data_IF_660902311184
#
_entry.id   IF_660902311184
#
_cell.length_a   1.000
_cell.length_b   1.000
_cell.length_c   1.000
_cell.angle_alpha   90.00
_cell.angle_beta   90.00
_cell.angle_gamma   90.00
#
_symmetry.space_group_name_H-M   'P 1'
#
loop_
_entity.id
_entity.type
_entity.pdbx_description
1 polymer ?
#
# COMPACT_ATOMS: atom_id res chain seq x y z
N UNK A 1 -15.50 8.58 0.82
CA UNK A 1 -14.45 6.98 0.12
C UNK A 1 -13.88 6.67 1.53
N UNK A 2 -12.79 7.73 1.99
CA UNK A 2 -12.08 8.01 3.06
C UNK A 2 -13.40 7.02 3.95
N UNK A 3 -13.63 7.89 4.52
CA UNK A 3 -14.89 7.67 5.63
C UNK A 3 -15.13 6.63 5.42
N UNK A 4 -15.89 5.95 4.12
CA UNK A 4 -16.65 4.72 4.00
C UNK A 4 -15.66 3.34 4.49
N UNK A 5 -14.35 3.64 4.12
CA UNK A 5 -13.59 2.93 4.58
C UNK A 5 -13.06 2.74 5.86
N UNK A 6 -13.74 3.66 6.84
CA UNK A 6 -13.39 3.55 8.39
C UNK A 6 -14.45 3.12 8.65
N UNK A 7 -15.55 3.19 8.34
CA UNK A 7 -17.01 2.71 8.94
C UNK A 7 -16.47 1.20 8.35
N UNK A 8 -16.69 0.57 7.45
CA UNK A 8 -16.83 -0.61 6.86
C UNK A 8 -15.51 -1.28 7.82
N UNK A 9 -14.43 -0.34 7.80
CA UNK A 9 -13.49 -1.86 8.54
C UNK A 9 -13.66 -1.71 10.28
N UNK A 10 -14.31 -0.65 10.93
CA UNK A 10 -14.83 -0.60 12.16
C UNK A 10 -16.10 -2.05 12.51
N UNK A 11 -17.35 -1.79 11.16
CA UNK A 11 -17.92 -2.99 11.19
C UNK A 11 -17.17 -4.41 11.60
N UNK A 12 -16.59 -4.66 10.28
CA UNK A 12 -15.58 -6.14 10.26
C UNK A 12 -14.40 -6.43 11.52
N UNK A 13 -14.46 -5.22 11.98
CA UNK A 13 -14.03 -5.47 13.51
C UNK A 13 -14.44 -5.89 14.93
N UNK A 14 -16.05 -5.34 14.64
CA UNK A 14 -17.12 -5.88 15.22
C UNK A 14 -17.61 -7.22 15.13
N UNK A 15 -17.51 -7.63 13.94
CA UNK A 15 -17.68 -8.90 13.13
C UNK A 15 -17.06 -10.43 13.46
N UNK A 16 -15.12 -9.91 13.72
CA UNK A 16 -14.55 -10.36 13.79
C UNK A 16 -14.67 -10.79 15.78
N UNK A 17 -14.77 -9.94 16.51
CA UNK A 17 -14.76 -10.16 17.71
C UNK A 17 -15.58 -11.10 18.23
N UNK A 18 -17.01 -10.72 17.42
CA UNK A 18 -18.56 -11.72 17.92
C UNK A 18 -18.33 -13.19 17.34
N UNK A 19 -17.58 -13.48 16.23
CA UNK A 19 -16.92 -14.67 15.94
C UNK A 19 -16.09 -15.17 16.90
N UNK A 20 -15.39 -14.73 17.18
CA UNK A 20 -14.16 -14.93 18.65
C UNK A 20 -14.96 -14.93 19.84
N UNK A 21 -15.97 -14.36 19.86
CA UNK A 21 -16.69 -14.67 21.72
C UNK A 21 -17.36 -16.22 21.51
N UNK A 22 -17.97 -15.82 20.28
CA UNK A 22 -18.89 -17.56 20.64
C UNK A 22 -17.90 -18.25 20.49
N UNK A 23 -16.97 -18.55 19.75
CA UNK A 23 -15.79 -19.93 20.21
C UNK A 23 -15.07 -20.02 21.77
N UNK A 24 -15.44 -18.46 22.30
CA UNK A 24 -15.07 -18.74 23.59
C UNK A 24 -15.88 -19.23 24.56
N UNK A 25 -17.15 -18.60 24.52
CA UNK A 25 -18.56 -19.39 25.08
C UNK A 25 -19.10 -20.60 25.35
N UNK A 26 -19.32 -20.94 23.66
CA UNK A 26 -20.51 -22.21 23.89
C UNK A 26 -19.46 -23.60 23.35
N UNK A 27 -19.80 -24.79 24.21
CA UNK A 27 -19.67 -25.68 24.06
C UNK A 27 -20.45 -26.15 23.19
N UNK A 28 -21.21 -25.98 22.55
CA UNK A 28 -22.64 -26.82 22.13
C UNK A 28 -23.62 -25.79 21.17
N UNK A 29 -23.44 -26.36 19.66
CA UNK A 29 -23.74 -25.87 18.99
C UNK A 29 -23.52 -25.22 17.17
N UNK A 30 -22.63 -24.75 17.78
CA UNK A 30 -22.14 -23.93 16.10
C UNK A 30 -21.10 -25.08 15.32
N UNK A 31 -21.67 -25.72 14.59
CA UNK A 31 -21.03 -26.68 13.34
C UNK A 31 -19.83 -25.98 12.97
N UNK A 32 -18.12 -26.52 13.40
CA UNK A 32 -17.04 -26.35 12.56
C UNK A 32 -17.14 -25.82 11.42
N UNK A 33 -18.36 -26.20 10.29
CA UNK A 33 -18.59 -25.52 8.91
C UNK A 33 -19.00 -24.08 9.07
N UNK A 34 -19.93 -23.77 9.47
CA UNK A 34 -20.77 -22.34 9.63
C UNK A 34 -19.73 -21.55 10.24
N UNK A 35 -18.57 -21.61 11.35
CA UNK A 35 -17.79 -20.80 12.08
C UNK A 35 -16.76 -20.66 10.74
N UNK A 36 -16.28 -21.52 10.11
CA UNK A 36 -15.43 -21.58 9.08
C UNK A 36 -15.67 -20.63 7.54
N UNK A 37 -16.79 -20.66 7.46
CA UNK A 37 -17.90 -19.95 6.31
C UNK A 37 -18.14 -18.53 6.62
N UNK A 38 -18.49 -18.08 7.93
CA UNK A 38 -18.31 -17.01 8.44
C UNK A 38 -17.12 -16.37 9.01
N UNK A 39 -16.31 -17.04 8.97
CA UNK A 39 -14.20 -16.37 8.29
C UNK A 39 -13.82 -16.13 7.35
N UNK A 40 -14.14 -17.00 6.33
CA UNK A 40 -13.71 -17.32 4.88
C UNK A 40 -14.45 -15.61 4.15
N UNK A 41 -15.80 -15.23 5.25
CA UNK A 41 -16.75 -14.32 4.36
C UNK A 41 -15.77 -13.14 5.05
N UNK A 42 -15.82 -13.11 6.83
CA UNK A 42 -14.40 -11.48 6.47
C UNK A 42 -13.46 -11.69 6.15
N UNK A 43 -12.49 -12.41 5.93
CA UNK A 43 -11.26 -12.67 5.13
C UNK A 43 -11.27 -11.98 3.56
N UNK A 44 -12.64 -12.48 2.99
CA UNK A 44 -12.90 -11.86 1.62
C UNK A 44 -12.97 -10.49 1.44
N UNK A 45 -13.93 -9.66 2.69
CA UNK A 45 -14.39 -8.68 2.84
C UNK A 45 -13.10 -7.32 2.97
N UNK A 46 -12.42 -8.50 3.97
CA UNK A 46 -10.57 -7.35 4.63
C UNK A 46 -9.99 -7.49 3.19
N UNK A 47 -9.86 -8.11 2.25
CA UNK A 47 -9.10 -8.22 0.86
C UNK A 47 -9.69 -7.24 0.25
N UNK A 48 -10.88 -7.63 0.22
CA UNK A 48 -11.58 -6.24 -0.77
C UNK A 48 -11.20 -4.65 -0.47
N UNK A 49 -11.95 -4.65 1.14
CA UNK A 49 -11.65 -3.24 1.44
C UNK A 49 -10.44 -3.06 1.20
N UNK A 50 -9.10 -3.91 1.29
CA UNK A 50 -7.51 -3.22 1.34
C UNK A 50 -7.66 -3.07 0.06
N UNK A 51 -8.07 -3.76 -0.38
CA UNK A 51 -7.78 -3.28 -2.41
C UNK A 51 -8.55 -2.23 -2.90
N UNK A 52 -9.57 -1.95 -2.60
CA UNK A 52 -10.01 -0.79 -2.62
C UNK A 52 -9.29 0.67 -2.34
N UNK A 53 -8.53 0.22 -0.66
CA UNK A 53 -8.53 1.75 -0.52
C UNK A 53 -6.78 1.95 -1.41
N UNK A 54 -6.36 0.60 -1.59
CA UNK A 54 -5.05 0.83 -2.23
C UNK A 54 -4.97 1.24 -3.68
N UNK A 55 -6.18 0.97 -4.15
CA UNK A 55 -6.89 1.82 -5.52
C UNK A 55 -6.55 3.46 -5.47
N UNK A 56 -7.53 3.35 -4.44
CA UNK A 56 -7.75 4.97 -3.96
C UNK A 56 -6.41 5.73 -3.98
N UNK A 57 -5.20 5.17 -3.04
CA UNK A 57 -4.03 5.55 -2.75
C UNK A 57 -3.70 6.03 -4.22
N UNK A 58 -3.85 5.02 -4.86
CA UNK A 58 -3.18 4.91 -6.41
C UNK A 58 -3.52 6.20 -7.25
N UNK A 59 -4.80 5.70 -7.09
CA UNK A 59 -5.48 7.02 -7.51
C UNK A 59 -5.63 8.57 -7.49
N UNK A 60 -5.09 8.51 -6.21
CA UNK A 60 -4.70 9.96 -5.98
C UNK A 60 -3.14 10.60 -5.95
N UNK A 61 -1.96 9.28 -6.30
CA UNK A 61 -0.82 9.47 -6.86
C UNK A 61 -1.10 9.76 -8.65
N UNK A 62 -1.91 8.99 -9.21
CA UNK A 62 -2.05 9.15 -10.66
C UNK A 62 -2.49 10.52 -11.16
N UNK A 63 -3.51 11.12 -10.07
CA UNK A 63 -3.90 12.41 -10.41
C UNK A 63 -2.60 13.31 -10.19
N UNK A 64 -2.28 13.07 -9.05
CA UNK A 64 -1.34 14.21 -9.09
C UNK A 64 0.16 14.34 -10.24
N UNK A 65 0.35 13.37 -10.42
CA UNK A 65 1.38 12.89 -11.29
C UNK A 65 1.06 13.40 -13.28
N UNK A 66 -0.48 13.61 -13.12
CA UNK A 66 -1.14 14.03 -14.11
C UNK A 66 -0.85 15.73 -13.99
N UNK A 67 -1.46 15.94 -12.63
CA UNK A 67 -1.35 17.54 -12.67
C UNK A 67 -0.08 18.36 -12.67
N UNK A 68 1.28 17.71 -12.35
CA UNK A 68 2.44 17.78 -12.17
C UNK A 68 2.78 18.05 -13.94
N UNK A 69 2.56 16.98 -14.90
CA UNK A 69 2.84 16.95 -16.00
C UNK A 69 2.06 17.83 -16.80
N UNK A 70 0.53 18.13 -16.38
CA UNK A 70 -0.11 19.25 -17.47
C UNK A 70 0.87 20.97 -17.36
N UNK A 71 1.03 20.98 -15.92
CA UNK A 71 1.72 22.31 -15.36
C UNK A 71 2.52 22.58 -15.53
N UNK A 72 3.43 21.30 -16.11
CA UNK A 72 5.35 21.22 -16.82
C UNK A 72 4.43 21.60 -18.28
N UNK A 73 3.50 21.02 -19.15
CA UNK A 73 3.17 21.26 -20.26
C UNK A 73 2.76 22.91 -20.51
N UNK A 74 1.87 23.20 -19.73
CA UNK A 74 1.58 24.60 -20.10
C UNK A 74 2.95 25.52 -19.68
N UNK A 75 3.56 25.35 -18.49
CA UNK A 75 4.97 26.44 -18.59
C UNK A 75 6.07 26.10 -19.75
N UNK A 76 6.26 24.90 -20.20
CA UNK A 76 6.97 24.98 -21.62
C UNK A 76 6.39 25.33 -22.44
N UNK A 77 4.72 25.62 -22.60
CA UNK A 77 4.40 26.04 -24.00
C UNK A 77 4.38 28.04 -23.86
N UNK A 78 3.94 28.39 -23.02
CA UNK A 78 3.95 29.67 -22.42
C UNK A 78 4.73 30.25 -22.22
N UNK A 79 5.86 29.99 -21.34
CA UNK A 79 6.66 30.47 -20.72
C UNK A 79 6.27 31.26 -19.44
N UNK A 80 5.36 30.60 -18.83
CA UNK A 80 4.71 31.13 -17.33
C UNK A 80 5.37 29.82 -16.80
N UNK A 81 4.91 30.05 -15.09
CA UNK A 81 5.35 29.66 -14.35
C UNK A 81 4.55 29.06 -13.24
N UNK A 82 3.32 28.12 -13.52
CA UNK A 82 2.20 28.03 -12.99
C UNK A 82 2.96 26.41 -11.86
N UNK A 83 3.56 25.55 -12.43
CA UNK A 83 3.73 24.25 -11.86
C UNK A 83 4.19 24.53 -10.07
N UNK A 84 5.38 25.58 -9.88
CA UNK A 84 5.75 25.24 -8.05
C UNK A 84 4.09 25.98 -7.45
N UNK A 85 3.83 26.94 -7.76
CA UNK A 85 2.76 27.54 -7.04
C UNK A 85 1.28 26.55 -6.99
N UNK A 86 1.03 25.86 -7.79
CA UNK A 86 0.51 25.13 -8.28
C UNK A 86 0.37 23.50 -7.42
N UNK A 87 1.15 23.15 -7.36
CA UNK A 87 2.01 22.27 -6.99
C UNK A 87 1.90 22.29 -5.29
N UNK A 88 2.35 23.29 -4.62
CA UNK A 88 2.52 23.90 -3.52
C UNK A 88 0.78 23.72 -3.11
N UNK A 89 -0.31 24.30 -3.71
CA UNK A 89 -1.48 24.41 -3.21
C UNK A 89 -2.19 23.02 -3.47
N UNK A 90 -1.41 21.55 -3.83
CA UNK A 90 -2.20 20.42 -4.20
C UNK A 90 -1.47 19.78 -3.27
N UNK A 91 -0.32 19.60 -2.56
CA UNK A 91 -0.23 18.92 -1.57
C UNK A 91 -1.28 19.25 -0.01
N UNK A 92 -1.74 20.45 0.00
CA UNK A 92 -2.42 20.88 1.01
C UNK A 92 -3.87 20.39 0.91
N UNK A 93 -4.60 19.80 -0.77
CA UNK A 93 -5.80 19.11 -0.34
C UNK A 93 -5.94 18.04 -0.57
N UNK A 94 -7.47 17.56 -0.19
CA UNK A 94 -7.78 16.63 0.80
C UNK A 94 -7.62 15.09 0.07
N UNK A 95 -7.89 15.32 -1.42
CA UNK A 95 -7.45 14.09 -2.02
C UNK A 95 -6.02 14.11 -2.16
N UNK A 96 -5.14 14.87 -1.98
CA UNK A 96 -3.46 14.18 -2.13
C UNK A 96 -2.80 13.75 -0.60
N UNK A 97 -3.67 14.78 0.80
CA UNK A 97 -2.95 14.08 1.87
C UNK A 97 -3.46 12.74 2.00
N UNK A 98 -3.01 11.45 1.43
CA UNK A 98 -3.37 10.43 2.02
C UNK A 98 -2.78 9.47 2.96
N UNK A 99 -2.41 10.54 4.19
CA UNK A 99 -1.63 9.78 5.32
C UNK A 99 -3.07 9.17 6.15
N UNK A 100 -4.20 9.58 6.11
CA UNK A 100 -4.78 8.84 7.26
C UNK A 100 -5.57 7.29 6.46
N UNK A 101 -5.94 7.71 5.25
CA UNK A 101 -5.52 6.48 3.73
C UNK A 101 -4.27 5.31 4.17
N UNK A 102 -3.02 5.83 4.23
CA UNK A 102 -1.80 4.92 4.06
C UNK A 102 -2.03 4.19 5.81
N UNK A 103 -2.52 4.61 6.94
CA UNK A 103 -2.76 4.45 8.16
C UNK A 103 -3.87 3.08 8.05
N UNK A 104 -4.83 3.38 7.46
CA UNK A 104 -5.86 2.36 7.87
C UNK A 104 -5.82 0.85 6.76
N UNK A 105 -4.79 1.33 5.28
CA UNK A 105 -3.85 0.30 4.61
C UNK A 105 -3.30 -0.88 5.50
N UNK A 106 -2.88 -0.20 5.89
CA UNK A 106 -1.42 -0.95 6.80
C UNK A 106 -2.48 -1.71 8.26
N UNK A 107 -3.17 -0.97 8.47
CA UNK A 107 -4.06 -1.80 9.39
C UNK A 107 -5.01 -2.93 9.09
N UNK A 108 -5.52 -3.06 8.01
CA UNK A 108 -5.85 -3.81 7.45
C UNK A 108 -5.04 -5.18 6.45
N UNK A 109 -3.90 -4.82 6.56
CA UNK A 109 -2.55 -5.50 6.46
C UNK A 109 -2.18 -6.50 7.62
N UNK A 110 -2.30 -5.30 8.55
CA UNK A 110 -1.71 -6.44 9.96
C UNK A 110 -2.80 -7.49 10.61
N UNK A 111 -4.48 -6.89 10.12
CA UNK A 111 -5.30 -7.98 10.59
C UNK A 111 -5.23 -8.62 9.56
N UNK A 112 -5.12 -8.24 8.55
CA UNK A 112 -4.95 -9.82 7.67
C UNK A 112 -4.07 -11.36 8.29
N UNK A 113 -2.89 -10.43 8.38
CA UNK A 113 -1.77 -11.32 8.99
C UNK A 113 -1.65 -12.20 10.29
N UNK A 114 -2.66 -11.13 11.35
CA UNK A 114 -2.99 -11.65 12.51
C UNK A 114 -4.08 -12.93 12.10
N UNK A 115 -5.30 -12.76 11.79
CA UNK A 115 -6.45 -13.46 11.25
C UNK A 115 -6.04 -14.72 10.73
N UNK A 116 -5.19 -14.48 9.59
CA UNK A 116 -5.28 -15.36 8.72
C UNK A 116 -3.56 -15.74 8.52
N UNK A 117 -2.91 -16.08 9.02
CA UNK A 117 -1.12 -16.19 8.98
C UNK A 117 -1.17 -17.35 8.08
N UNK A 118 -0.23 -16.90 6.78
CA UNK A 118 -0.15 -17.74 5.93
C UNK A 118 0.66 -18.82 6.30
N UNK A 119 0.32 -20.39 6.63
CA UNK A 119 0.93 -21.24 6.86
C UNK A 119 2.16 -21.73 5.88
N UNK A 120 3.46 -21.16 6.71
CA UNK A 120 4.91 -21.47 6.49
C UNK A 120 4.69 -23.31 5.90
N UNK A 121 5.15 -23.49 4.72
CA UNK A 121 4.88 -25.35 4.34
C UNK A 121 5.67 -25.70 5.17
N UNK A 122 5.15 -26.23 6.09
CA UNK A 122 6.66 -27.18 6.77
C UNK A 122 6.71 -28.36 5.96
N UNK A 123 7.65 -28.40 5.28
CA UNK A 123 8.98 -29.17 4.80
C UNK A 123 8.86 -30.17 5.85
N UNK A 124 8.05 -31.72 5.80
CA UNK A 124 8.14 -32.73 6.56
C UNK A 124 9.33 -33.58 5.60
N UNK A 125 10.35 -33.62 5.98
CA UNK A 125 11.31 -34.67 5.58
C UNK A 125 10.93 -36.19 6.20
N UNK A 126 9.98 -36.61 5.53
CA UNK A 126 10.21 -38.06 5.67
C UNK A 126 9.68 -38.77 4.37
N UNK A 127 11.00 -39.47 4.62
CA UNK A 127 11.02 -40.73 3.21
C UNK A 127 10.66 -41.89 3.76
N UNK A 128 9.29 -42.07 2.75
CA UNK A 128 9.09 -43.51 2.82
C UNK A 128 8.36 -43.41 1.53
N UNK A 129 8.82 -44.26 0.69
CA UNK A 129 8.23 -44.96 -0.70
C UNK A 129 7.22 -45.40 -0.51
N UNK A 130 6.03 -45.21 -1.03
CA UNK A 130 5.72 -46.16 -2.01
C UNK A 130 4.30 -45.43 -2.38
N UNK A 131 4.02 -46.61 -3.52
CA UNK A 131 3.41 -45.76 -5.19
C UNK A 131 1.76 -45.93 -5.09
N UNK A 132 1.55 -45.32 -6.75
CA UNK A 132 0.24 -45.36 -7.25
C UNK A 132 -0.81 -44.37 -7.26
N UNK A 133 -1.19 -43.75 -7.81
CA UNK A 133 -2.29 -43.20 -8.36
C UNK A 133 -3.88 -43.78 -7.59
N UNK A 134 -4.98 -42.74 -7.33
CA UNK A 134 -5.76 -42.27 -8.59
C UNK A 134 -6.22 -40.65 -8.24
N UNK A 135 -6.39 -40.56 -9.29
CA UNK A 135 -7.51 -39.15 -9.28
C UNK A 135 -8.64 -38.29 -9.05
N UNK A 136 -8.51 -37.87 -8.11
CA UNK A 136 -10.28 -37.52 -7.11
C UNK A 136 -10.08 -36.03 -6.81
N UNK A 137 -10.35 -35.58 -8.39
CA UNK A 137 -10.88 -33.73 -8.24
C UNK A 137 -11.74 -33.28 -7.49
N UNK A 138 -12.06 -32.64 -6.05
CA UNK A 138 -13.52 -32.35 -5.73
C UNK A 138 -14.09 -31.35 -6.62
N UNK A 139 -14.97 -31.63 -7.34
CA UNK A 139 -15.81 -30.37 -8.11
C UNK A 139 -16.60 -29.37 -6.97
N UNK A 140 -15.90 -28.66 -6.83
CA UNK A 140 -17.13 -27.64 -6.16
C UNK A 140 -18.06 -27.44 -6.80
N UNK A 141 -18.99 -26.95 -6.35
CA UNK A 141 -20.31 -27.24 -7.29
C UNK A 141 -20.07 -25.63 -7.33
N UNK A 142 -20.11 -24.92 -8.60
CA UNK A 142 -19.86 -23.39 -8.89
C UNK A 142 -21.48 -22.98 -9.23
N UNK A 143 -22.20 -22.71 -8.59
CA UNK A 143 -24.12 -23.01 -8.99
C UNK A 143 -24.60 -21.17 -8.51
N UNK A 144 -23.84 -20.65 -7.33
CA UNK A 144 -24.52 -19.59 -6.18
C UNK A 144 -23.25 -18.54 -6.19
N UNK A 145 -22.46 -18.62 -6.65
CA UNK A 145 -21.06 -16.89 -6.05
C UNK A 145 -20.86 -16.50 -7.10
N UNK A 146 -21.36 -16.45 -8.75
CA UNK A 146 -20.67 -15.88 -9.87
C UNK A 146 -20.82 -14.37 -10.10
N UNK A 147 -21.65 -13.64 -9.25
CA UNK A 147 -21.48 -11.95 -9.45
C UNK A 147 -20.32 -11.67 -8.28
N UNK A 148 -20.49 -12.50 -6.90
CA UNK A 148 -19.45 -11.45 -6.00
C UNK A 148 -17.65 -11.73 -6.11
N UNK A 149 -18.07 -13.11 -6.85
CA UNK A 149 -16.42 -13.79 -7.24
C UNK A 149 -16.17 -12.86 -8.08
N UNK A 150 -16.82 -12.39 -8.88
CA UNK A 150 -16.01 -11.69 -10.11
C UNK A 150 -15.41 -10.32 -9.83
N UNK A 151 -16.35 -9.16 -9.24
CA UNK A 151 -15.90 -8.13 -8.23
C UNK A 151 -14.39 -8.29 -7.54
N UNK A 152 -14.44 -9.65 -6.79
CA UNK A 152 -13.23 -9.12 -6.22
C UNK A 152 -12.09 -9.42 -6.78
N UNK A 153 -12.22 -10.58 -7.74
CA UNK A 153 -11.28 -10.69 -8.83
C UNK A 153 -10.80 -9.69 -9.31
N UNK A 154 -11.91 -8.91 -10.17
CA UNK A 154 -11.60 -7.42 -10.64
C UNK A 154 -11.03 -6.23 -9.52
N UNK A 155 -11.22 -6.14 -8.45
CA UNK A 155 -10.66 -5.71 -7.78
C UNK A 155 -8.80 -6.16 -7.33
N UNK A 156 -8.94 -6.90 -7.52
CA UNK A 156 -7.60 -7.91 -7.39
C UNK A 156 -6.49 -7.80 -8.21
N UNK A 157 -7.19 -7.60 -9.28
CA UNK A 157 -6.05 -7.28 -10.83
C UNK A 157 -6.30 -6.14 -11.25
N UNK A 158 -6.99 -5.26 -11.19
CA UNK A 158 -7.21 -3.17 -11.03
C UNK A 158 -6.06 -2.87 -9.90
N UNK A 159 -6.33 -3.50 -8.68
CA UNK A 159 -4.71 -3.47 -7.69
C UNK A 159 -3.60 -3.74 -8.00
N UNK A 160 -3.66 -5.00 -8.83
CA UNK A 160 -2.22 -4.95 -9.28
C UNK A 160 -1.66 -4.05 -10.06
N UNK A 161 -2.16 -4.05 -11.40
CA UNK A 161 -2.37 -3.25 -12.38
C UNK A 161 -1.76 -1.52 -11.97
N UNK A 162 -2.18 -1.65 -11.17
CA UNK A 162 -2.20 0.03 -9.91
C UNK A 162 -0.72 0.09 -9.87
N UNK A 163 -0.82 -0.92 -9.21
CA UNK A 163 0.62 -1.30 -8.33
C UNK A 163 1.88 -1.38 -9.37
N UNK A 164 1.81 -1.74 -10.28
CA UNK A 164 2.49 -1.89 -11.59
C UNK A 164 3.09 -0.53 -12.33
N UNK A 165 1.64 0.22 -12.43
CA UNK A 165 1.53 1.42 -13.17
C UNK A 165 2.95 2.52 -11.97
N UNK A 166 1.93 2.56 -11.06
CA UNK A 166 3.37 3.20 -9.78
C UNK A 166 4.89 3.35 -9.74
N UNK A 167 4.81 1.88 -9.89
CA UNK A 167 6.68 1.35 -9.99
C UNK A 167 6.89 1.45 -11.34
N UNK A 168 6.33 1.89 -12.29
CA UNK A 168 6.75 1.80 -13.52
C UNK A 168 7.03 3.49 -13.82
N UNK A 169 6.26 4.41 -12.78
CA UNK A 169 6.21 5.89 -12.88
C UNK A 169 7.31 6.09 -11.68
N UNK A 170 7.33 5.83 -10.80
CA UNK A 170 8.71 6.00 -9.87
C UNK A 170 10.27 5.71 -10.68
N UNK A 171 10.31 4.67 -11.53
CA UNK A 171 11.23 4.24 -11.91
C UNK A 171 11.79 4.91 -13.31
N UNK A 172 11.44 5.36 -14.04
CA UNK A 172 10.86 6.50 -14.72
C UNK A 172 11.51 7.92 -14.55
N UNK A 173 11.06 8.27 -13.32
CA UNK A 173 11.88 9.60 -12.42
C UNK A 173 13.42 9.68 -12.81
N UNK A 174 13.94 9.38 -13.15
CA UNK A 174 15.58 9.71 -13.37
C UNK A 174 15.91 10.82 -12.88
N UNK A 175 15.57 11.60 -12.76
CA UNK A 175 15.70 13.30 -12.23
C UNK A 175 15.54 13.28 -10.46
N UNK A 176 16.79 13.23 -9.55
CA UNK A 176 16.21 13.62 -7.92
C UNK A 176 16.12 15.47 -8.25
N UNK A 177 14.55 15.96 -8.08
CA UNK A 177 14.03 16.75 -7.45
C UNK A 177 13.17 17.10 -6.34
N UNK A 178 13.34 17.87 -5.64
CA UNK A 178 12.62 18.01 -4.09
C UNK A 178 10.77 18.03 -4.79
N UNK A 179 10.44 18.21 -6.01
CA UNK A 179 9.34 18.52 -6.98
C UNK A 179 8.89 16.47 -8.10
N UNK A 180 10.04 16.02 -7.62
CA UNK A 180 9.84 14.57 -8.37
C UNK A 180 8.52 13.73 -7.72
N UNK A 181 8.68 12.51 -8.78
CA UNK A 181 7.09 12.02 -8.81
C UNK A 181 8.07 11.23 -6.98
N UNK A 182 8.96 10.72 -7.26
CA UNK A 182 9.55 9.73 -6.37
C UNK A 182 9.87 10.48 -5.48
N UNK A 183 10.27 11.57 -5.09
CA UNK A 183 10.42 12.28 -3.68
C UNK A 183 8.66 12.25 -2.94
N UNK A 184 7.75 12.41 -3.76
CA UNK A 184 6.85 12.76 -3.35
C UNK A 184 6.11 11.83 -2.97
N UNK A 185 6.34 10.32 -3.22
CA UNK A 185 5.60 8.88 -3.17
C UNK A 185 6.86 8.35 -2.28
N UNK A 186 8.15 8.96 -1.70
CA UNK A 186 9.34 7.76 -0.93
C UNK A 186 8.64 7.96 -0.07
N UNK A 187 7.68 8.99 0.82
CA UNK A 187 7.72 9.20 2.22
C UNK A 187 6.39 8.06 2.78
N UNK A 188 6.06 7.16 1.79
CA UNK A 188 5.30 6.15 2.70
C UNK A 188 5.64 4.65 2.57
N UNK A 189 6.60 4.26 1.86
CA UNK A 189 7.33 2.99 1.19
C UNK A 189 8.31 2.78 2.38
N UNK A 190 8.67 3.31 3.05
CA UNK A 190 10.17 3.13 3.72
C UNK A 190 10.08 2.77 5.02
N UNK A 191 9.01 1.51 5.24
CA UNK A 191 9.09 0.70 6.11
C UNK A 191 8.53 -0.50 6.24
N UNK A 192 8.77 -1.54 4.76
CA UNK A 192 8.86 -2.46 4.96
C UNK A 192 10.03 -3.18 3.54
N UNK A 193 11.13 -4.07 4.06
CA UNK A 193 11.63 -4.87 3.49
C UNK A 193 12.68 -5.02 4.19
N UNK A 194 12.89 -6.10 4.87
CA UNK A 194 14.39 -6.71 5.38
C UNK A 194 15.43 -5.88 5.64
N UNK A 195 16.13 -6.11 6.79
CA UNK A 195 17.53 -6.30 7.26
C UNK A 195 18.37 -6.53 6.24
N UNK A 196 19.24 -5.96 6.43
CA UNK A 196 20.87 -6.34 5.25
C UNK A 196 21.25 -5.07 4.28
N UNK A 197 21.53 -4.21 4.39
CA UNK A 197 22.35 -3.67 4.09
C UNK A 197 22.78 -2.19 4.63
N UNK A 198 23.57 -1.55 5.35
CA UNK A 198 23.63 -0.40 4.98
C UNK A 198 25.40 0.29 5.18
N UNK A 199 25.30 1.32 3.87
CA UNK A 199 26.71 1.74 4.12
C UNK A 199 26.35 3.19 4.34
N UNK A 200 27.35 3.55 5.61
CA UNK A 200 27.84 4.92 6.30
C UNK A 200 27.28 6.02 5.50
N UNK A 201 26.65 6.71 6.39
CA UNK A 201 27.03 7.94 6.36
C UNK A 201 27.77 8.97 6.07
N UNK A 202 28.72 9.12 4.97
CA UNK A 202 29.64 10.01 5.17
C UNK A 202 29.39 11.31 5.50
N UNK A 203 29.80 11.69 6.82
CA UNK A 203 30.37 13.35 6.77
C UNK A 203 30.66 14.28 6.15
N UNK A 204 29.98 15.06 5.72
CA UNK A 204 30.66 16.85 5.26
C UNK A 204 30.53 17.86 6.07
N UNK A 205 31.36 17.85 7.30
CA UNK A 205 31.51 19.22 7.67
C UNK A 205 31.81 20.18 6.06
N UNK A 206 31.50 21.18 6.24
CA UNK A 206 31.46 22.19 5.12
C UNK A 206 32.65 22.92 5.71
N UNK A 207 33.46 22.42 4.49
CA UNK A 207 34.91 23.50 5.02
C UNK A 207 34.71 24.74 4.21
N UNK A 208 34.65 25.82 4.25
CA UNK A 208 34.52 26.78 3.40
C UNK A 208 35.92 27.63 3.87
N UNK A 209 36.88 27.60 2.51
CA UNK A 209 37.72 28.41 2.09
C UNK A 209 37.42 29.76 1.10
N UNK A 210 37.50 30.58 1.35
CA UNK A 210 37.33 31.74 0.86
C UNK A 210 38.90 32.04 1.36
N UNK A 211 39.51 32.71 0.43
CA UNK A 211 40.79 33.91 0.77
C UNK A 211 40.03 35.25 0.07
N UNK A 212 40.89 35.83 0.70
CA UNK A 212 41.18 37.85 0.17
C UNK A 212 40.36 38.58 -0.10
N UNK A 213 40.42 39.63 0.53
CA UNK A 213 41.03 40.53 -0.31
C UNK A 213 41.03 41.83 1.00
N UNK A 214 42.13 42.59 1.00
CA UNK A 214 43.24 43.55 1.71
C UNK A 214 42.81 44.84 1.57
N UNK A 215 42.74 45.50 2.59
CA UNK A 215 43.56 46.95 3.04
C UNK A 215 42.87 47.26 4.19
N UNK A 216 43.76 47.58 5.24
CA UNK A 216 43.33 48.26 6.64
C UNK A 216 43.88 49.76 5.76
N UNK A 217 43.90 50.68 6.86
CA UNK A 217 44.18 52.22 6.96
C UNK A 217 45.52 52.74 7.50
N UNK A 218 46.35 53.20 7.73
CA UNK A 218 47.77 53.25 8.76
C UNK A 218 47.15 54.42 10.00
N UNK A 219 47.52 53.74 11.35
CA UNK A 219 47.34 54.51 12.82
C UNK A 219 48.22 55.59 12.96
N UNK A 220 47.77 56.46 13.82
CA UNK A 220 47.93 57.46 14.45
C UNK A 220 47.69 56.99 15.91
#
# INVERSE_FOLDING_TARGET
KEEDFVIRLQELKERIDKVKERNGSDGEFASESEFSEEMMDIRRDLVTIHGEMVLLKNYSSLNFAGLVKILKKYDKRTGGLLRLPFTQVVLHQPFFTTEPLTRLVRECEANLELLFPSEAEVVESSNTMSSSHENHSPRISAETSSTLGDENLDIYRSTLAAMRAIRGLRKASSTYNPLSFSSLLKNEDDETVTAENSPNSTDLQSKDESEKEDTGPPSH
#
